data_IF_027472759995
#
_entry.id   IF_027472759995
#
_cell.length_a   1.000
_cell.length_b   1.000
_cell.length_c   1.000
_cell.angle_alpha   90.00
_cell.angle_beta   90.00
_cell.angle_gamma   90.00
#
_symmetry.space_group_name_H-M   'P 1'
#
loop_
_entity.id
_entity.type
_entity.pdbx_description
1 polymer ?
#
# COMPACT_ATOMS: atom_id res chain seq x y z
N UNK A 1 -8.99 5.45 -1.06
CA UNK A 1 -10.15 4.51 -1.47
C UNK A 1 -9.57 3.37 -2.82
N UNK A 2 -9.18 3.28 -3.92
CA UNK A 2 -9.31 2.37 -4.50
C UNK A 2 -7.93 1.75 -4.39
N UNK A 3 -6.70 2.04 -3.80
CA UNK A 3 -5.63 1.29 -3.61
C UNK A 3 -5.99 0.30 -2.35
N UNK A 4 -6.80 1.20 -1.35
CA UNK A 4 -7.06 0.54 -0.13
C UNK A 4 -8.00 -0.76 -0.18
N UNK A 5 -9.11 -0.47 -1.23
CA UNK A 5 -9.88 -1.66 -1.84
C UNK A 5 -9.38 -2.97 -2.05
N UNK A 6 -8.30 -2.52 -3.35
CA UNK A 6 -7.47 -3.56 -4.04
C UNK A 6 -6.74 -4.06 -3.44
N UNK A 7 -6.12 -3.54 -2.12
CA UNK A 7 -5.08 -4.52 -0.76
C UNK A 7 -6.42 -4.90 -0.13
N UNK A 8 -7.34 -4.41 0.23
CA UNK A 8 -8.70 -5.32 1.60
C UNK A 8 -9.09 -6.76 0.52
N UNK A 9 -9.25 -6.53 -0.78
CA UNK A 9 -9.59 -7.34 -1.38
C UNK A 9 -8.73 -8.46 -1.89
N UNK A 10 -7.38 -8.59 -2.35
CA UNK A 10 -6.19 -9.03 -2.61
C UNK A 10 -5.68 -9.59 -1.20
N UNK A 11 -5.35 -9.45 0.27
CA UNK A 11 -5.25 -10.01 1.55
C UNK A 11 -6.40 -10.54 1.37
N UNK A 12 -7.36 -10.42 1.23
CA UNK A 12 -9.12 -11.63 1.36
C UNK A 12 -8.72 -12.93 0.44
N UNK A 13 -7.91 -12.24 -0.82
CA UNK A 13 -8.14 -13.40 -1.94
C UNK A 13 -6.85 -14.11 -1.73
N UNK A 14 -5.77 -13.99 -0.73
CA UNK A 14 -4.58 -14.71 -0.78
C UNK A 14 -3.67 -14.21 -1.72
N UNK A 15 -3.51 -13.00 -2.76
CA UNK A 15 -2.89 -12.85 -4.12
C UNK A 15 -2.09 -11.80 -3.78
N UNK A 16 -1.11 -11.95 -3.80
CA UNK A 16 0.54 -11.05 -3.73
C UNK A 16 0.04 -9.47 -4.67
N UNK A 17 0.38 -8.38 -3.94
CA UNK A 17 0.62 -7.28 -4.53
C UNK A 17 1.88 -6.47 -4.33
N UNK A 18 2.07 -5.98 -5.79
CA UNK A 18 2.90 -5.42 -6.22
C UNK A 18 2.75 -3.97 -6.24
N UNK A 19 3.32 -3.12 -5.39
CA UNK A 19 2.97 -1.55 -5.33
C UNK A 19 4.18 -0.91 -5.90
N UNK A 20 3.78 -0.33 -6.91
CA UNK A 20 4.05 0.01 -8.04
C UNK A 20 4.06 1.61 -8.13
N UNK A 21 5.40 1.97 -9.09
CA UNK A 21 5.24 3.54 -9.77
C UNK A 21 5.66 4.64 -8.81
N UNK A 22 6.68 5.60 -9.73
CA UNK A 22 6.52 6.91 -8.62
C UNK A 22 7.13 6.97 -7.17
N UNK A 23 7.20 5.79 -6.37
CA UNK A 23 7.63 5.35 -5.16
C UNK A 23 9.61 5.96 -4.81
N UNK A 24 9.04 6.72 -3.86
CA UNK A 24 10.47 8.33 -4.02
C UNK A 24 11.00 8.55 -5.06
N UNK A 25 10.66 9.02 -5.85
CA UNK A 25 10.83 9.21 -7.41
C UNK A 25 12.19 10.27 -7.40
N UNK A 26 11.92 11.49 -6.71
CA UNK A 26 12.45 12.33 -6.03
C UNK A 26 14.29 12.22 -5.48
N UNK A 27 13.72 11.11 -4.18
CA UNK A 27 15.00 10.46 -3.86
C UNK A 27 15.85 9.63 -5.06
N UNK A 28 15.05 9.03 -5.94
CA UNK A 28 16.05 8.31 -6.80
C UNK A 28 16.48 8.99 -7.78
N UNK A 29 16.11 10.46 -7.92
CA UNK A 29 16.73 11.50 -9.17
C UNK A 29 17.48 12.40 -8.42
N UNK A 30 17.21 12.95 -7.32
CA UNK A 30 17.66 14.52 -6.92
C UNK A 30 17.96 13.73 -5.20
N UNK A 31 18.34 12.83 -4.96
CA UNK A 31 19.15 12.48 -3.72
C UNK A 31 17.88 13.25 -2.28
N UNK A 32 16.70 13.82 -2.57
CA UNK A 32 15.86 13.94 -1.80
C UNK A 32 14.09 13.96 -1.91
N UNK A 33 13.43 12.98 -1.16
CA UNK A 33 12.32 12.55 -1.32
C UNK A 33 11.22 13.99 -0.46
N UNK A 34 10.06 14.37 -1.35
CA UNK A 34 9.21 14.93 -0.60
C UNK A 34 8.54 14.56 0.25
N UNK A 35 7.64 14.94 1.18
CA UNK A 35 6.47 14.46 2.58
C UNK A 35 6.02 13.48 1.55
N UNK A 36 5.24 14.08 0.40
CA UNK A 36 4.44 13.30 0.19
C UNK A 36 4.86 11.50 -0.46
N UNK A 37 6.10 11.86 -0.91
CA UNK A 37 6.63 10.34 -1.62
C UNK A 37 6.87 9.62 0.11
N UNK A 38 7.46 10.45 0.80
CA UNK A 38 7.44 9.07 2.47
C UNK A 38 6.02 9.06 3.28
N UNK A 39 4.92 9.29 2.71
CA UNK A 39 4.08 9.17 3.21
C UNK A 39 3.51 7.80 2.40
N UNK A 40 3.44 8.07 0.93
CA UNK A 40 3.43 7.04 -0.21
C UNK A 40 3.97 5.88 0.16
N UNK A 41 5.42 5.85 -0.16
CA UNK A 41 6.09 4.76 0.90
C UNK A 41 6.21 3.98 1.90
N UNK A 42 5.32 4.76 2.97
CA UNK A 42 5.00 4.00 4.49
C UNK A 42 3.58 3.68 3.93
N UNK A 43 2.39 3.91 3.37
CA UNK A 43 1.34 3.03 2.91
C UNK A 43 1.87 1.83 2.06
N UNK A 44 2.95 1.56 1.05
CA UNK A 44 3.21 0.38 0.20
C UNK A 44 3.78 -0.60 1.41
N UNK A 45 3.53 0.20 2.50
CA UNK A 45 3.98 -1.59 3.66
C UNK A 45 3.04 -2.21 3.41
N UNK A 46 2.11 -2.26 3.06
CA UNK A 46 1.34 -3.14 3.04
C UNK A 46 1.13 -4.11 1.84
N UNK A 47 1.86 -4.16 1.05
CA UNK A 47 2.22 -4.65 -0.05
C UNK A 47 3.66 -5.83 -0.09
N UNK A 48 3.69 -6.66 -0.83
CA UNK A 48 4.58 -7.92 -0.54
C UNK A 48 5.75 -7.45 -0.96
N UNK A 49 5.49 -6.82 -2.56
CA UNK A 49 6.64 -5.79 -3.33
C UNK A 49 6.58 -4.25 -3.32
N UNK A 50 7.50 -3.79 -3.13
CA UNK A 50 7.46 -2.03 -3.98
C UNK A 50 8.21 -2.34 -4.76
N UNK A 51 8.12 -1.51 -5.94
CA UNK A 51 8.78 -1.70 -7.18
C UNK A 51 9.50 -0.16 -7.49
N UNK A 52 11.03 0.23 -7.52
CA UNK A 52 11.46 0.97 -7.77
C UNK A 52 11.76 1.65 -9.21
N UNK A 53 11.83 2.67 -9.63
CA UNK A 53 12.56 3.39 -10.78
C UNK A 53 14.03 3.00 -10.78
N UNK A 54 14.71 3.08 -12.00
CA UNK A 54 15.63 3.09 -12.21
C UNK A 54 16.40 4.99 -12.40
N UNK A 55 17.74 4.86 -11.10
CA UNK A 55 18.02 6.45 -11.27
C UNK A 55 19.59 6.10 -10.38
N UNK A 56 19.80 7.45 -10.32
CA UNK A 56 21.53 7.45 -10.02
C UNK A 56 21.48 7.18 -8.30
N UNK A 57 20.55 7.46 -7.93
CA UNK A 57 20.44 7.41 -6.31
C UNK A 57 19.93 5.74 -5.70
N UNK A 58 19.82 5.24 -6.69
CA UNK A 58 18.47 4.09 -6.58
C UNK A 58 19.36 3.09 -4.84
N UNK A 59 20.02 2.82 -4.88
CA UNK A 59 20.61 2.38 -3.84
C UNK A 59 20.25 2.73 -2.02
N UNK A 60 20.80 4.50 -2.45
CA UNK A 60 20.42 5.40 -1.05
C UNK A 60 19.30 5.11 -0.77
N UNK A 61 17.80 4.94 -1.70
CA UNK A 61 16.59 4.93 -1.76
C UNK A 61 16.16 4.08 -1.25
N UNK A 62 16.52 2.63 -1.67
CA UNK A 62 16.44 1.09 -1.17
C UNK A 62 16.53 1.27 0.28
N UNK A 63 18.40 1.78 0.87
CA UNK A 63 18.71 1.74 2.56
C UNK A 63 16.95 3.22 2.93
N UNK A 64 17.08 3.80 2.56
CA UNK A 64 15.71 5.14 3.25
C UNK A 64 14.64 4.06 3.16
N UNK A 65 14.10 3.40 2.10
CA UNK A 65 13.10 2.74 1.88
C UNK A 65 12.36 1.67 3.24
N UNK A 66 14.03 0.78 3.16
CA UNK A 66 13.99 -0.09 4.43
C UNK A 66 13.61 0.86 5.77
N UNK A 67 14.02 1.71 5.98
CA UNK A 67 13.89 2.22 7.42
C UNK A 67 12.89 3.18 7.32
N UNK A 68 11.99 3.31 6.48
CA UNK A 68 10.42 3.82 6.39
C UNK A 68 9.49 2.99 6.99
N UNK A 69 9.59 1.32 5.63
CA UNK A 69 8.78 0.01 6.28
C UNK A 69 9.51 -0.34 8.08
N UNK A 70 10.48 -0.66 8.23
CA UNK A 70 11.31 -0.96 9.59
C UNK A 70 9.98 -0.11 10.67
N UNK A 71 10.29 1.35 10.04
CA UNK A 71 9.54 2.25 11.35
C UNK A 71 7.82 1.86 11.42
N UNK A 72 7.51 1.89 9.81
CA UNK A 72 5.93 1.63 9.78
C UNK A 72 5.34 0.20 10.41
N UNK A 73 6.54 -0.55 10.03
CA UNK A 73 6.06 -2.37 10.86
C UNK A 73 5.27 -2.03 12.30
N UNK A 74 5.73 -1.59 13.52
CA UNK A 74 5.59 -1.75 14.90
C UNK A 74 3.85 -0.78 14.50
N UNK A 75 4.00 0.49 13.60
CA UNK A 75 2.45 1.26 13.83
C UNK A 75 1.33 0.71 13.17
N UNK A 76 2.09 -0.32 11.82
CA UNK A 76 0.76 -1.04 10.84
C UNK A 76 0.23 -2.39 12.41
N UNK A 77 1.58 -3.61 12.97
CA UNK A 77 1.57 -4.67 13.76
C UNK A 77 0.23 -3.70 14.43
N UNK A 78 0.26 -2.54 15.57
CA UNK A 78 -0.16 -2.16 16.74
C UNK A 78 -1.60 -1.38 16.02
N UNK A 79 -1.95 -1.32 14.43
CA UNK A 79 -3.37 -0.58 14.34
C UNK A 79 -3.98 -1.93 13.59
N UNK A 80 -3.17 -3.01 12.96
CA UNK A 80 -4.12 -4.11 12.84
C UNK A 80 -4.91 -4.88 14.13
N UNK A 81 -3.89 -4.77 15.36
CA UNK A 81 -4.96 -5.49 16.12
C UNK A 81 -6.13 -4.72 16.73
N UNK A 82 -6.25 -3.36 16.04
CA UNK A 82 -7.02 -2.79 16.46
C UNK A 82 -8.41 -2.43 15.59
N UNK A 83 -8.11 -3.13 14.25
CA UNK A 83 -9.61 -3.53 13.30
C UNK A 83 -10.20 -3.79 13.72
N UNK A 84 -11.57 -3.58 13.80
CA UNK A 84 -13.28 -4.11 14.02
C UNK A 84 -12.97 -4.58 12.48
N UNK A 85 -13.71 -5.90 13.05
CA UNK A 85 -14.61 -6.54 11.61
C UNK A 85 -15.25 -5.38 11.21
N UNK A 86 -14.81 -5.25 9.54
CA UNK A 86 -16.16 -4.41 9.11
C UNK A 86 -17.20 -5.22 8.51
N UNK A 87 -18.33 -4.74 8.70
CA UNK A 87 -19.14 -5.02 8.18
C UNK A 87 -19.91 -4.26 7.15
N UNK A 88 -19.12 -3.99 6.07
CA UNK A 88 -19.61 -3.62 5.01
C UNK A 88 -19.85 -4.38 3.85
N UNK A 89 -19.65 -5.51 4.41
CA UNK A 89 -20.08 -6.46 3.32
C UNK A 89 -21.49 -7.40 4.03
N UNK A 90 -22.50 -6.76 4.17
CA UNK A 90 -24.15 -6.74 4.25
C UNK A 90 -24.42 -6.79 3.06
N UNK A 91 -24.73 -7.99 1.62
CA UNK A 91 -25.39 -8.56 0.98
C UNK A 91 -26.85 -7.39 0.82
N UNK A 92 -26.78 -5.84 0.62
CA UNK A 92 -27.49 -5.51 -0.13
C UNK A 92 -27.74 -5.66 -1.94
N UNK A 93 -28.54 -6.97 -1.70
CA UNK A 93 -28.85 -7.90 -2.95
C UNK A 93 -30.39 -8.26 -2.64
N UNK A 94 -31.40 -7.46 -2.71
CA UNK A 94 -32.37 -7.76 -2.58
C UNK A 94 -32.97 -7.25 -4.26
N UNK A 95 -33.82 -7.33 -5.17
CA UNK A 95 -34.40 -6.90 -5.83
C UNK A 95 -33.65 -6.53 -7.31
N UNK A 96 -32.93 -7.59 -7.86
CA UNK A 96 -33.86 -7.79 -9.70
C UNK A 96 -34.25 -8.65 -9.52
N UNK A 97 -35.73 -9.11 -9.59
CA UNK A 97 -36.41 -9.34 -10.29
C UNK A 97 -36.65 -9.70 -11.61
N UNK A 98 -36.20 -10.63 -12.72
CA UNK A 98 -36.70 -10.82 -13.72
C UNK A 98 -38.21 -10.79 -13.75
N UNK A 99 -38.80 -10.28 -14.20
CA UNK A 99 -40.30 -10.50 -15.33
C UNK A 99 -39.96 -10.06 -16.98
N UNK A 100 -40.34 -11.13 -17.40
CA UNK A 100 -40.68 -11.87 -18.61
C UNK A 100 -41.74 -10.57 -19.47
#
# INVERSE_FOLDING_TARGET
YIQEEIFDICESALVPVIYATQILEGKIKNNLPARAEVIDAAFAQRADCIMLKKGHFVVDTVIILKKILHSMHLIYEKNRQLLNISTTWSSDNQNERIEI
#
